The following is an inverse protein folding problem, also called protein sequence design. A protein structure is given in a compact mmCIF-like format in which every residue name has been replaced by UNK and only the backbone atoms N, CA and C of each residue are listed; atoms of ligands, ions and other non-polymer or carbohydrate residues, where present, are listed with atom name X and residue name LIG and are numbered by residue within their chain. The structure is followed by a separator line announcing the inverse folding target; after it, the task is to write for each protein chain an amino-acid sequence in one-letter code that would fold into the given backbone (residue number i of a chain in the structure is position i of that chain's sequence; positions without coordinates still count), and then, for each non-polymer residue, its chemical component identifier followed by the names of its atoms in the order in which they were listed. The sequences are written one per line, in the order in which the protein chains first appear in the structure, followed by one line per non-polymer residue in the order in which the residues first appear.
data_IF_973210111807
#
_entry.id   IF_973210111807
#
_cell.length_a   1.000
_cell.length_b   1.000
_cell.length_c   1.000
_cell.angle_alpha   90.00
_cell.angle_beta   90.00
_cell.angle_gamma   90.00
#
_symmetry.space_group_name_H-M   'P 1'
#
loop_
_entity.id
_entity.type
_entity.pdbx_description
1 polymer ?
#
# COMPACT_ATOMS: atom_id res chain seq x y z
N UNK A 1 -71.07 -34.14 8.23
CA UNK A 1 -69.67 -34.67 8.81
C UNK A 1 -68.38 -33.78 8.22
N UNK A 2 -68.10 -33.00 8.58
CA UNK A 2 -66.73 -32.49 9.41
C UNK A 2 -65.84 -33.32 9.65
N UNK A 3 -64.79 -33.03 8.72
CA UNK A 3 -63.75 -33.01 9.18
C UNK A 3 -62.94 -31.86 8.56
N UNK A 4 -62.18 -31.04 9.65
CA UNK A 4 -61.17 -29.59 9.17
C UNK A 4 -59.92 -30.64 9.80
N UNK A 5 -59.01 -30.32 8.71
CA UNK A 5 -57.48 -30.51 8.83
C UNK A 5 -56.58 -29.00 8.54
N UNK A 6 -56.88 -28.43 9.55
CA UNK A 6 -55.32 -28.26 9.90
C UNK A 6 -54.06 -27.81 9.10
N UNK A 7 -53.94 -26.82 9.21
CA UNK A 7 -52.72 -26.11 9.19
C UNK A 7 -51.35 -26.92 8.85
N UNK A 8 -50.43 -26.35 8.38
CA UNK A 8 -49.11 -25.82 7.97
C UNK A 8 -48.21 -26.95 8.44
N UNK A 9 -47.51 -27.22 7.88
CA UNK A 9 -45.96 -27.73 8.18
C UNK A 9 -45.09 -27.29 7.36
N UNK A 10 -44.00 -26.32 7.19
CA UNK A 10 -42.47 -26.04 6.61
C UNK A 10 -42.11 -26.48 4.96
N UNK A 11 -42.39 -24.97 4.59
CA UNK A 11 -41.44 -24.79 3.22
C UNK A 11 -40.52 -25.21 4.08
N UNK A 12 -40.24 -26.67 3.62
CA UNK A 12 -38.88 -27.55 3.23
C UNK A 12 -37.70 -26.16 2.43
N UNK A 13 -36.92 -25.54 3.37
CA UNK A 13 -35.12 -25.54 3.19
C UNK A 13 -34.86 -25.09 1.49
N UNK A 14 -35.39 -24.00 0.86
CA UNK A 14 -34.55 -23.28 0.13
C UNK A 14 -33.42 -22.72 0.66
N UNK A 15 -32.53 -23.80 1.24
CA UNK A 15 -31.00 -23.67 1.59
C UNK A 15 -30.58 -23.83 0.65
N UNK A 16 -30.37 -22.84 -0.75
CA UNK A 16 -29.15 -22.42 -1.39
C UNK A 16 -27.90 -21.95 -0.27
N UNK A 17 -27.55 -23.40 0.12
CA UNK A 17 -25.88 -23.11 0.11
C UNK A 17 -25.50 -22.03 -0.26
N UNK A 18 -25.47 -20.82 -0.67
CA UNK A 18 -24.34 -19.59 -1.37
C UNK A 18 -22.95 -19.68 -0.46
N UNK A 19 -22.33 -20.56 -0.74
CA UNK A 19 -21.03 -21.00 -0.63
C UNK A 19 -20.31 -18.96 0.04
N UNK A 20 -21.13 -18.38 0.88
CA UNK A 20 -20.14 -17.52 1.01
C UNK A 20 -18.79 -17.37 1.78
N UNK A 21 -18.20 -18.57 1.20
CA UNK A 21 -16.57 -17.84 1.39
C UNK A 21 -16.49 -17.20 -0.18
N UNK A 22 -16.55 -16.25 0.30
CA UNK A 22 -15.90 -15.13 -0.45
C UNK A 22 -14.42 -15.49 0.39
N UNK A 23 -13.43 -16.26 -0.68
CA UNK A 23 -12.18 -15.99 -0.58
C UNK A 23 -11.74 -15.06 -0.76
N UNK A 24 -11.56 -14.41 0.10
CA UNK A 24 -11.15 -12.58 0.37
C UNK A 24 -9.55 -13.19 -0.38
N UNK A 25 -9.25 -13.17 -1.70
CA UNK A 25 -8.16 -13.18 -2.66
C UNK A 25 -7.52 -11.88 -2.13
N UNK A 26 -7.38 -11.59 -1.05
CA UNK A 26 -6.54 -10.23 -0.31
C UNK A 26 -4.90 -10.29 -1.72
N UNK A 27 -4.74 -9.36 -2.14
CA UNK A 27 -3.86 -8.94 -2.99
C UNK A 27 -2.87 -8.21 -2.30
N UNK A 28 -1.47 -9.19 -2.38
CA UNK A 28 -0.45 -8.61 -1.97
C UNK A 28 0.48 -8.02 -3.01
N UNK A 29 1.21 -6.56 -2.65
CA UNK A 29 1.95 -6.14 -3.57
C UNK A 29 3.61 -6.66 -3.21
N UNK A 30 3.94 -7.22 -4.49
CA UNK A 30 5.15 -8.03 -4.69
C UNK A 30 5.10 -9.06 -3.95
N UNK A 31 3.92 -9.94 -3.73
CA UNK A 31 3.67 -11.13 -3.30
C UNK A 31 4.13 -10.86 -1.16
N UNK A 32 4.29 -10.08 -0.58
CA UNK A 32 4.73 -9.61 0.07
C UNK A 32 3.30 -9.86 1.03
N UNK A 33 2.84 -10.77 2.10
CA UNK A 33 1.87 -11.18 3.00
C UNK A 33 1.46 -10.00 3.87
N UNK A 34 2.50 -9.42 3.76
CA UNK A 34 2.33 -8.22 4.92
C UNK A 34 1.64 -6.80 4.70
N UNK A 35 2.11 -6.43 2.70
CA UNK A 35 2.03 -5.33 2.05
C UNK A 35 0.32 -5.82 1.30
N UNK A 36 -0.55 -5.92 2.16
CA UNK A 36 -2.16 -5.98 1.33
C UNK A 36 -2.41 -4.91 0.64
N UNK A 37 -3.02 -5.06 -0.52
CA UNK A 37 -3.52 -3.99 -1.38
C UNK A 37 -4.77 -4.28 -1.27
N UNK A 38 -5.85 -2.90 -1.06
CA UNK A 38 -7.28 -2.94 -1.01
C UNK A 38 -7.66 -3.13 -2.35
N UNK A 39 -9.01 -3.50 -2.50
CA UNK A 39 -9.35 -4.35 -3.62
C UNK A 39 -9.43 -3.62 -5.04
N UNK A 40 -10.03 -1.83 -4.27
CA UNK A 40 -9.98 -0.89 -4.91
C UNK A 40 -8.80 -0.38 -5.81
N UNK A 41 -7.46 -0.97 -5.18
CA UNK A 41 -6.41 -0.35 -6.05
C UNK A 41 -5.70 -2.04 -6.62
N UNK A 42 -6.02 -3.17 -6.84
CA UNK A 42 -5.73 -4.38 -6.80
C UNK A 42 -5.18 -4.66 -8.18
N UNK A 43 -5.84 -3.31 -9.30
CA UNK A 43 -5.27 -3.04 -10.63
C UNK A 43 -3.85 -2.45 -10.88
N UNK A 44 -3.75 -1.68 -9.83
CA UNK A 44 -2.27 -0.56 -9.81
C UNK A 44 -1.49 -1.35 -9.56
N UNK A 45 -1.67 -2.31 -9.06
CA UNK A 45 -0.04 -3.22 -8.13
C UNK A 45 1.03 -3.22 -8.64
N UNK A 46 1.33 -3.23 -10.23
CA UNK A 46 2.25 -3.53 -10.94
C UNK A 46 2.88 -1.91 -11.51
N UNK A 47 2.39 -1.19 -10.67
CA UNK A 47 2.86 -0.10 -11.02
C UNK A 47 2.66 1.28 -9.72
N UNK A 48 3.41 0.99 -9.50
CA UNK A 48 4.17 1.71 -7.59
C UNK A 48 3.06 3.18 -7.50
N UNK A 49 3.58 3.78 -8.29
CA UNK A 49 3.09 5.29 -8.56
C UNK A 49 1.57 5.27 -8.75
N UNK A 50 1.33 4.74 -9.85
CA UNK A 50 -0.36 4.06 -9.34
C UNK A 50 -0.82 3.86 -8.45
N UNK A 51 -0.33 2.74 -7.61
CA UNK A 51 -0.92 1.92 -6.61
C UNK A 51 -0.75 2.70 -5.45
N UNK A 52 0.36 4.00 -5.15
CA UNK A 52 0.28 5.03 -3.99
C UNK A 52 -0.70 5.92 -4.55
N UNK A 53 -0.21 6.44 -5.85
CA UNK A 53 -1.94 7.73 -5.91
C UNK A 53 -3.35 7.04 -5.49
N UNK A 54 -3.78 5.48 -5.65
CA UNK A 54 -4.70 5.02 -5.20
C UNK A 54 -4.74 4.95 -3.58
N UNK A 55 -3.88 4.49 -3.09
CA UNK A 55 -4.09 3.85 -1.74
C UNK A 55 -3.61 5.77 -0.84
N UNK A 56 -3.37 6.66 -1.28
CA UNK A 56 -2.60 7.46 -0.64
C UNK A 56 -3.47 8.74 -1.20
N UNK A 57 -4.76 9.08 -0.21
CA UNK A 57 -5.49 10.28 -0.80
C UNK A 57 -4.75 11.58 -0.77
N UNK A 58 -4.58 12.23 -2.50
CA UNK A 58 -4.18 14.14 -2.59
C UNK A 58 -2.30 13.85 -2.51
N UNK A 59 -2.05 12.41 -2.77
CA UNK A 59 -0.69 12.36 -3.15
C UNK A 59 0.09 11.95 -4.15
N UNK A 60 1.10 11.87 -5.03
CA UNK A 60 1.22 11.86 -6.27
C UNK A 60 2.87 11.19 -6.39
N UNK A 61 3.58 10.68 -7.09
CA UNK A 61 4.79 10.02 -7.62
C UNK A 61 5.23 11.71 -8.44
N UNK A 62 6.69 12.15 -8.10
CA UNK A 62 7.33 13.03 -9.06
C UNK A 62 7.54 12.48 -10.20
N UNK A 63 7.65 13.09 -11.15
CA UNK A 63 8.08 12.77 -12.66
C UNK A 63 9.63 12.44 -12.51
N UNK A 64 10.02 11.42 -12.32
CA UNK A 64 11.71 11.55 -12.31
C UNK A 64 12.23 10.34 -12.99
N UNK A 65 11.40 10.66 -14.23
CA UNK A 65 11.62 9.74 -15.33
C UNK A 65 10.64 8.93 -15.97
N UNK A 66 10.54 7.79 -16.76
CA UNK A 66 9.41 7.75 -17.82
C UNK A 66 8.45 6.74 -16.46
N UNK A 67 8.79 6.09 -15.53
CA UNK A 67 8.03 5.71 -14.32
C UNK A 67 8.04 6.11 -13.08
N UNK A 68 8.69 7.73 -12.70
CA UNK A 68 8.33 7.83 -11.13
C UNK A 68 9.43 7.53 -10.20
N UNK A 69 9.83 6.06 -10.22
CA UNK A 69 10.19 5.68 -9.26
C UNK A 69 11.83 5.99 -9.14
N UNK A 70 12.16 6.19 -8.12
CA UNK A 70 13.55 6.55 -7.96
C UNK A 70 14.55 5.42 -8.26
N UNK A 71 14.52 4.37 -7.23
CA UNK A 71 14.91 3.05 -7.21
C UNK A 71 13.77 1.76 -7.00
N UNK A 72 13.78 1.32 -7.63
CA UNK A 72 12.56 -0.03 -8.58
C UNK A 72 13.55 -1.12 -7.43
N UNK A 73 12.73 -2.00 -6.78
CA UNK A 73 12.84 -3.21 -6.33
C UNK A 73 14.24 -3.21 -4.89
N UNK A 74 14.72 -1.90 -4.24
CA UNK A 74 16.19 -1.68 -3.51
C UNK A 74 16.68 -1.81 -2.58
N UNK A 75 15.65 -2.90 -1.65
CA UNK A 75 16.66 -3.72 -0.14
C UNK A 75 15.96 -3.71 0.00
N UNK A 76 15.14 -4.99 -0.35
CA UNK A 76 14.08 -6.36 -0.17
C UNK A 76 13.00 -5.99 0.78
N UNK A 77 12.16 -6.57 1.50
CA UNK A 77 10.69 -6.53 2.40
C UNK A 77 11.34 -5.69 3.32
N UNK A 78 10.72 -4.21 3.53
CA UNK A 78 10.56 -3.39 4.32
C UNK A 78 9.30 -3.41 5.56
N UNK A 79 9.85 -4.00 6.62
CA UNK A 79 8.79 -4.17 7.74
C UNK A 79 8.53 -2.91 8.67
N UNK A 80 9.29 -1.87 8.83
CA UNK A 80 9.41 -1.13 10.29
C UNK A 80 9.46 0.77 9.56
N UNK A 81 9.53 1.79 10.02
CA UNK A 81 10.00 2.90 9.57
C UNK A 81 11.42 3.15 10.01
N UNK A 82 12.23 2.26 10.92
CA UNK A 82 13.65 2.09 10.95
C UNK A 82 14.24 1.55 9.33
N UNK A 83 13.96 0.48 9.25
CA UNK A 83 14.09 0.14 8.19
C UNK A 83 13.95 0.89 6.73
N UNK A 84 12.94 1.66 6.78
CA UNK A 84 12.72 2.57 5.58
C UNK A 84 13.54 3.95 5.86
N UNK A 85 14.04 4.39 6.81
CA UNK A 85 15.09 5.53 6.91
C UNK A 85 15.71 5.05 6.84
N UNK A 86 16.49 3.60 6.74
CA UNK A 86 18.14 2.93 6.63
C UNK A 86 17.95 3.10 5.17
N UNK A 87 17.06 2.41 4.23
CA UNK A 87 16.93 2.49 2.70
C UNK A 87 17.15 3.76 2.45
N UNK A 88 16.44 4.75 2.58
CA UNK A 88 16.15 6.27 2.24
C UNK A 88 17.82 7.02 2.47
N UNK A 89 18.68 6.39 3.48
CA UNK A 89 19.81 7.10 4.03
C UNK A 89 20.98 6.07 3.00
N UNK A 90 20.78 4.67 2.61
CA UNK A 90 21.74 4.32 2.13
C UNK A 90 21.11 4.86 0.46
N UNK A 91 20.02 5.30 -0.06
CA UNK A 91 19.95 5.61 -1.22
C UNK A 91 20.91 7.49 -1.24
N UNK A 92 20.61 8.11 -0.46
CA UNK A 92 21.39 9.37 -0.27
C UNK A 92 22.37 9.72 -0.33
N UNK A 93 23.26 8.26 0.58
CA UNK A 93 24.68 7.90 0.50
C UNK A 93 25.53 7.84 -0.87
N UNK A 94 24.49 7.48 -2.10
CA UNK A 94 24.94 6.94 -3.05
C UNK A 94 25.32 8.43 -3.99
N UNK A 95 24.76 9.56 -3.58
CA UNK A 95 24.84 10.53 -4.75
C UNK A 95 23.92 11.63 -4.45
N UNK A 96 23.03 11.89 -3.41
CA UNK A 96 22.23 13.20 -3.21
C UNK A 96 23.07 13.33 -1.94
N UNK A 97 24.00 14.34 -1.68
CA UNK A 97 25.19 14.71 -0.66
C UNK A 97 24.55 16.01 -0.04
N UNK A 98 24.26 15.85 1.20
CA UNK A 98 22.99 17.57 1.45
C UNK A 98 22.01 16.81 2.47
N UNK A 99 21.44 16.20 1.93
CA UNK A 99 20.03 15.91 2.80
C UNK A 99 20.40 14.82 4.07
N UNK A 100 19.75 14.89 5.07
CA UNK A 100 19.84 14.26 6.37
C UNK A 100 18.18 13.44 6.77
N UNK A 101 18.34 12.22 6.92
CA UNK A 101 16.98 11.44 7.19
C UNK A 101 16.71 12.04 8.76
N UNK A 102 15.68 12.56 8.87
CA UNK A 102 14.97 13.17 9.82
C UNK A 102 14.29 11.68 10.53
N UNK A 103 13.33 11.72 10.38
CA UNK A 103 12.33 10.29 10.69
C UNK A 103 11.36 9.57 9.36
N UNK A 104 10.89 8.42 10.03
CA UNK A 104 10.12 7.76 8.80
C UNK A 104 8.40 7.94 9.59
N UNK A 105 7.69 7.65 8.92
CA UNK A 105 5.97 7.46 8.97
C UNK A 105 5.16 6.10 8.14
N UNK A 106 5.05 5.31 8.75
CA UNK A 106 4.13 4.49 7.96
C UNK A 106 2.66 4.87 7.65
N UNK A 107 2.43 4.70 6.07
CA UNK A 107 1.39 5.58 5.80
C UNK A 107 0.30 4.11 5.66
N UNK A 108 0.49 2.84 5.33
CA UNK A 108 -0.37 1.89 4.98
C UNK A 108 0.60 0.40 5.43
N UNK A 109 0.32 -0.55 5.11
CA UNK A 109 0.89 -1.44 4.92
C UNK A 109 1.76 -1.69 4.10
N UNK A 110 1.50 -0.68 2.65
CA UNK A 110 2.55 -1.10 1.24
C UNK A 110 3.56 -0.16 1.87
N UNK A 111 3.57 1.53 2.33
CA UNK A 111 4.07 2.84 1.68
C UNK A 111 3.96 3.31 3.15
N UNK A 112 5.60 4.07 3.15
CA UNK A 112 6.14 4.67 4.17
C UNK A 112 6.85 5.91 3.51
N UNK A 113 6.54 7.01 4.57
CA UNK A 113 7.17 8.38 4.38
C UNK A 113 8.35 8.38 4.98
N UNK A 114 9.17 8.66 4.54
CA UNK A 114 10.80 9.15 5.28
C UNK A 114 10.79 10.76 5.07
N UNK A 115 11.09 11.29 5.80
CA UNK A 115 11.42 13.15 5.70
C UNK A 115 13.11 13.14 5.63
N UNK A 116 13.26 13.96 5.21
CA UNK A 116 14.93 14.73 4.88
C UNK A 116 14.94 16.32 4.85
N UNK A 117 15.98 16.42 5.80
CA UNK A 117 16.32 17.93 5.31
C UNK A 117 17.41 17.87 4.74
N UNK A 118 17.66 19.23 4.34
CA UNK A 118 18.85 20.07 3.89
C UNK A 118 19.35 20.87 4.95
N UNK A 119 20.62 21.52 4.80
CA UNK A 119 21.14 22.40 5.78
C UNK A 119 20.67 23.67 5.84
N UNK A 120 19.77 24.17 5.40
CA UNK A 120 18.97 25.09 5.14
C UNK A 120 17.60 25.08 5.58
N UNK A 121 17.78 23.87 6.23
CA UNK A 121 15.75 24.05 6.56
C UNK A 121 14.77 23.35 5.74
N UNK A 122 14.92 23.23 4.21
CA UNK A 122 14.48 22.57 3.49
C UNK A 122 13.82 21.08 3.59
N UNK A 123 13.18 20.60 3.01
CA UNK A 123 12.49 19.23 3.78
C UNK A 123 11.79 18.69 2.18
N UNK A 124 12.31 17.49 1.90
CA UNK A 124 11.83 16.41 0.72
C UNK A 124 11.48 15.50 1.23
N UNK A 125 10.19 14.80 0.92
CA UNK A 125 9.56 13.59 1.33
C UNK A 125 9.91 12.64 0.17
N UNK A 126 10.83 11.45 0.39
CA UNK A 126 10.67 9.83 0.19
C UNK A 126 9.84 9.05 0.34
N UNK A 127 8.78 8.94 -0.26
CA UNK A 127 8.40 6.99 -0.47
C UNK A 127 8.61 6.41 -0.57
N UNK A 128 8.74 5.06 0.32
CA UNK A 128 9.47 3.73 0.62
C UNK A 128 8.13 2.64 0.52
N UNK A 129 8.02 1.80 -0.84
CA UNK A 129 7.33 0.59 -0.62
C UNK A 129 7.96 -0.81 0.14
N UNK A 130 6.97 -1.37 0.32
CA UNK A 130 7.00 -2.20 0.94
C UNK A 130 8.36 -3.55 0.54
N UNK A 131 8.82 -3.08 -1.05
CA UNK A 131 9.62 -4.20 -1.50
C UNK A 131 10.86 -3.25 -1.83
N UNK A 132 11.11 -2.65 -0.68
CA UNK A 132 12.26 -1.03 -0.96
C UNK A 132 12.41 -0.54 -1.99
N UNK A 133 11.17 -0.04 -2.96
CA UNK A 133 11.09 0.36 -4.10
C UNK A 133 11.37 2.11 -3.44
N UNK A 134 11.96 3.16 -4.06
CA UNK A 134 12.05 4.63 -3.19
C UNK A 134 11.68 5.47 -4.37
N UNK A 135 10.61 6.18 -4.30
CA UNK A 135 10.10 7.30 -4.92
C UNK A 135 10.19 8.34 -4.41
N UNK A 136 10.19 10.37 -4.99
CA UNK A 136 9.65 11.00 -4.35
C UNK A 136 8.55 11.24 -4.78
N UNK A 137 7.57 11.50 -3.13
CA UNK A 137 6.56 11.98 -3.64
C UNK A 137 5.69 13.56 -2.94
N UNK A 138 4.77 13.74 -3.82
CA UNK A 138 4.39 14.96 -3.11
C UNK A 138 2.93 14.97 -2.80
N UNK A 139 2.78 15.73 -1.79
CA UNK A 139 1.09 15.99 -1.21
C UNK A 139 0.60 16.83 -1.00
N UNK A 140 -0.59 17.51 -2.31
CA UNK A 140 -1.58 18.61 -1.91
C UNK A 140 -2.27 18.25 -0.78
N UNK A 141 -2.42 19.98 0.21
CA UNK A 141 -3.07 20.41 0.81
C UNK A 141 -3.95 20.88 0.48
#
# INVERSE_FOLDING_TARGET
MRFAGFLVFLVLFSGCLYDWRGKEDSTFYGGIESAVVPERCAGDVDDVCALFECMVDQCWCHPVGPDGAILEGGSGEIKSEEEAEEAVRDYLSQGNEGLTVDYAVKLNPVFYNVFAEDEGGGEEVYTVAADGTIMVTTCGV
#
